data_IF_953416175680
#
_entry.id   IF_953416175680
#
_cell.length_a   1.000
_cell.length_b   1.000
_cell.length_c   1.000
_cell.angle_alpha   90.00
_cell.angle_beta   90.00
_cell.angle_gamma   90.00
#
_symmetry.space_group_name_H-M   'P 1'
#
loop_
_entity.id
_entity.type
_entity.pdbx_description
1 polymer ?
#
# COMPACT_ATOMS: atom_id res chain seq x y z
N UNK A 1 -16.40 19.83 -43.06
CA UNK A 1 -14.96 19.27 -43.48
C UNK A 1 -14.06 20.17 -43.18
N UNK A 2 -12.38 20.05 -43.00
CA UNK A 2 -11.13 20.69 -42.55
C UNK A 2 -11.45 22.09 -42.05
N UNK A 3 -10.39 22.00 -40.53
CA UNK A 3 -9.66 22.39 -39.88
C UNK A 3 -8.86 23.90 -40.63
N UNK A 4 -8.55 24.90 -39.43
CA UNK A 4 -7.50 25.53 -39.38
C UNK A 4 -6.11 25.26 -39.43
N UNK A 5 -5.43 26.81 -39.77
CA UNK A 5 -3.65 26.67 -39.78
C UNK A 5 -3.56 28.11 -39.49
N UNK A 6 -2.62 28.54 -37.92
CA UNK A 6 -3.04 29.83 -37.93
C UNK A 6 -0.55 29.81 -37.47
N UNK A 7 0.02 30.27 -38.26
CA UNK A 7 1.42 30.66 -38.11
C UNK A 7 1.92 31.26 -37.07
N UNK A 8 2.42 31.47 -36.20
CA UNK A 8 3.63 32.46 -34.91
C UNK A 8 4.96 32.71 -35.37
N UNK A 9 4.80 33.65 -36.46
CA UNK A 9 6.31 34.15 -36.57
C UNK A 9 7.37 34.36 -35.30
N UNK A 10 8.42 33.86 -35.38
CA UNK A 10 9.16 34.11 -34.46
C UNK A 10 10.10 35.07 -34.60
N UNK A 11 10.45 36.58 -33.69
CA UNK A 11 10.78 37.70 -33.89
C UNK A 11 12.03 37.02 -32.53
N UNK A 12 13.44 37.03 -33.11
CA UNK A 12 14.48 37.24 -32.17
C UNK A 12 15.38 38.58 -32.23
N UNK A 13 15.17 38.97 -31.73
CA UNK A 13 16.57 40.69 -31.83
C UNK A 13 17.35 40.59 -31.12
N UNK A 14 18.52 40.86 -32.14
CA UNK A 14 19.78 40.80 -31.78
C UNK A 14 20.43 42.11 -30.89
N UNK A 15 21.11 41.68 -30.01
CA UNK A 15 21.69 42.72 -29.26
C UNK A 15 22.54 43.80 -29.45
N UNK A 16 23.38 44.08 -30.67
CA UNK A 16 23.88 44.89 -31.40
C UNK A 16 23.16 45.98 -31.93
N UNK A 17 21.79 45.94 -32.06
CA UNK A 17 20.80 47.41 -32.74
C UNK A 17 20.23 48.47 -31.75
N UNK A 18 20.71 48.34 -30.48
CA UNK A 18 20.26 49.10 -29.35
C UNK A 18 20.83 50.22 -29.61
N UNK A 19 19.45 51.32 -29.29
CA UNK A 19 19.90 52.90 -29.55
C UNK A 19 20.98 53.39 -28.69
N UNK A 20 21.92 54.10 -29.33
CA UNK A 20 22.87 55.10 -28.37
C UNK A 20 22.21 56.09 -27.82
N UNK A 21 20.93 56.73 -27.20
CA UNK A 21 20.58 57.61 -26.67
C UNK A 21 19.69 56.86 -25.48
N UNK A 22 20.34 57.03 -24.09
CA UNK A 22 20.00 56.45 -22.98
C UNK A 22 18.73 56.47 -22.81
N UNK A 23 17.61 57.58 -23.05
CA UNK A 23 16.47 56.87 -22.52
C UNK A 23 15.67 55.82 -23.95
N UNK A 24 16.27 56.61 -25.02
CA UNK A 24 15.78 55.20 -26.06
C UNK A 24 16.09 53.99 -25.82
N UNK A 25 17.22 53.87 -25.35
CA UNK A 25 17.84 52.06 -25.09
C UNK A 25 17.34 51.88 -23.79
N UNK A 26 17.07 52.43 -22.72
CA UNK A 26 16.18 52.39 -21.37
C UNK A 26 14.92 51.79 -21.98
N UNK A 27 14.05 52.24 -22.32
CA UNK A 27 13.00 52.09 -23.22
C UNK A 27 13.02 50.86 -23.98
N UNK A 28 14.00 50.39 -24.85
CA UNK A 28 14.59 49.22 -25.64
C UNK A 28 14.09 48.07 -24.48
N UNK A 29 15.81 47.80 -23.20
CA UNK A 29 15.52 47.43 -22.85
C UNK A 29 14.98 46.69 -21.67
N UNK A 30 13.93 48.13 -21.74
CA UNK A 30 12.67 47.50 -20.76
C UNK A 30 11.30 47.14 -21.40
N UNK A 31 11.48 47.18 -22.27
CA UNK A 31 10.57 46.33 -23.81
C UNK A 31 11.19 45.07 -23.93
N UNK A 32 12.16 44.77 -23.79
CA UNK A 32 13.06 44.04 -24.12
C UNK A 32 12.61 42.34 -22.80
N UNK A 33 12.75 43.40 -21.50
CA UNK A 33 12.61 42.47 -20.51
C UNK A 33 11.67 41.84 -20.42
N UNK A 34 10.16 42.65 -20.61
CA UNK A 34 9.14 42.76 -20.63
C UNK A 34 8.75 41.87 -21.87
N UNK A 35 9.10 41.48 -23.14
CA UNK A 35 9.10 40.08 -23.73
C UNK A 35 9.73 39.04 -23.21
N UNK A 36 10.69 38.66 -22.83
CA UNK A 36 11.48 37.19 -21.51
C UNK A 36 10.48 36.96 -20.91
N UNK A 37 10.34 38.25 -20.12
CA UNK A 37 9.07 37.83 -18.40
C UNK A 37 7.99 37.46 -19.18
N UNK A 38 7.22 37.64 -20.59
CA UNK A 38 6.77 37.37 -21.32
C UNK A 38 6.29 36.01 -21.74
N UNK A 39 8.07 35.85 -22.54
CA UNK A 39 8.27 34.32 -23.11
C UNK A 39 7.92 33.40 -21.76
N UNK A 40 8.50 33.50 -20.32
CA UNK A 40 8.94 32.79 -18.96
C UNK A 40 7.45 32.69 -18.94
N UNK A 41 6.37 33.23 -19.07
CA UNK A 41 5.13 33.32 -18.91
C UNK A 41 4.32 32.20 -19.79
N UNK A 42 4.74 32.21 -20.99
CA UNK A 42 4.13 31.94 -22.19
C UNK A 42 4.27 30.04 -22.27
N UNK A 43 5.83 30.21 -21.47
CA UNK A 43 6.39 28.38 -21.32
C UNK A 43 5.49 28.05 -20.48
N UNK A 44 5.27 28.92 -19.24
CA UNK A 44 4.88 28.10 -17.89
C UNK A 44 3.50 28.02 -18.36
N UNK A 45 2.67 28.85 -19.49
CA UNK A 45 1.36 28.68 -19.50
C UNK A 45 1.33 27.15 -20.37
N UNK A 46 1.90 27.19 -21.35
CA UNK A 46 1.82 25.88 -22.15
C UNK A 46 2.21 24.82 -21.26
N UNK A 47 3.20 24.75 -20.57
CA UNK A 47 3.63 23.55 -19.63
C UNK A 47 1.74 23.17 -18.60
N UNK A 48 1.79 24.04 -17.94
CA UNK A 48 0.48 24.46 -17.19
C UNK A 48 -0.99 23.82 -18.20
N UNK A 49 -1.00 24.27 -19.45
CA UNK A 49 -2.36 24.53 -20.09
C UNK A 49 -2.00 22.75 -20.59
N UNK A 50 -1.05 22.44 -20.91
CA UNK A 50 -0.98 21.01 -21.12
C UNK A 50 -0.71 19.68 -20.01
N UNK A 51 -0.36 20.16 -19.07
CA UNK A 51 -0.88 19.29 -17.97
C UNK A 51 -2.62 19.56 -17.19
N UNK A 52 -2.66 20.83 -17.29
CA UNK A 52 -3.99 21.05 -17.07
C UNK A 52 -4.89 20.25 -18.33
N UNK A 53 -4.92 19.78 -19.45
CA UNK A 53 -5.50 19.13 -20.54
C UNK A 53 -5.13 17.83 -20.09
N UNK A 54 -4.09 16.89 -19.66
CA UNK A 54 -3.92 15.93 -19.30
C UNK A 54 -4.52 15.50 -18.05
N UNK A 55 -4.52 16.28 -17.12
CA UNK A 55 -5.23 16.26 -15.72
C UNK A 55 -6.69 16.34 -16.21
N UNK A 56 -7.34 17.24 -16.91
CA UNK A 56 -8.84 17.56 -17.57
C UNK A 56 -8.99 16.34 -18.06
N UNK A 57 -8.58 15.51 -18.96
CA UNK A 57 -8.86 14.35 -19.62
C UNK A 57 -8.52 13.24 -18.77
N UNK A 58 -7.99 13.51 -17.70
CA UNK A 58 -7.73 12.57 -16.08
C UNK A 58 -9.25 12.39 -15.54
N UNK A 59 -9.97 13.64 -15.44
CA UNK A 59 -10.93 14.16 -14.59
C UNK A 59 -11.86 13.77 -15.28
N UNK A 60 -11.90 14.05 -16.84
CA UNK A 60 -13.31 13.09 -17.55
C UNK A 60 -13.44 12.30 -17.74
N UNK A 61 -12.03 11.39 -17.80
CA UNK A 61 -12.27 9.64 -17.79
C UNK A 61 -12.74 9.19 -16.32
N UNK A 62 -12.33 10.14 -14.99
CA UNK A 62 -12.65 10.35 -13.85
C UNK A 62 -14.26 10.26 -13.70
N UNK A 63 -14.80 11.50 -14.05
CA UNK A 63 -15.90 11.81 -14.25
C UNK A 63 -17.23 10.93 -14.84
N UNK A 64 -16.46 9.99 -16.17
CA UNK A 64 -17.08 9.32 -16.98
C UNK A 64 -17.29 7.91 -16.39
N UNK A 65 -16.08 7.18 -15.40
CA UNK A 65 -16.08 6.54 -14.49
C UNK A 65 -17.22 6.40 -13.62
N UNK A 66 -17.29 7.75 -12.99
CA UNK A 66 -17.85 8.17 -11.95
C UNK A 66 -19.67 8.35 -12.49
N UNK A 67 -19.79 8.64 -14.00
CA UNK A 67 -21.24 8.43 -14.29
C UNK A 67 -21.56 6.86 -14.47
N UNK A 68 -20.67 5.66 -14.20
CA UNK A 68 -21.39 4.54 -13.79
C UNK A 68 -21.02 3.93 -13.08
N UNK A 69 -21.05 4.82 -11.97
CA UNK A 69 -21.11 4.09 -10.62
C UNK A 69 -21.93 5.28 -9.68
N UNK A 70 -22.65 4.54 -8.17
CA UNK A 70 -23.94 4.94 -8.00
C UNK A 70 -24.34 6.03 -7.82
N UNK A 71 -25.41 7.15 -7.71
CA UNK A 71 -25.97 8.12 -7.25
C UNK A 71 -25.40 8.79 -5.73
N UNK A 72 -25.05 7.53 -4.90
CA UNK A 72 -25.21 8.15 -3.41
C UNK A 72 -24.16 8.75 -2.57
N UNK A 73 -22.80 8.78 -3.39
CA UNK A 73 -21.34 9.51 -3.24
C UNK A 73 -21.81 10.95 -3.31
N UNK A 74 -22.97 11.40 -3.77
CA UNK A 74 -23.32 13.50 -4.10
C UNK A 74 -23.92 13.74 -2.56
N UNK A 75 -24.45 12.89 -1.89
CA UNK A 75 -25.79 13.18 -0.67
C UNK A 75 -24.56 13.32 0.80
N UNK A 76 -23.82 12.19 0.91
CA UNK A 76 -22.83 12.35 1.70
C UNK A 76 -22.13 13.26 2.07
N UNK A 77 -21.55 13.65 1.06
CA UNK A 77 -20.08 14.48 1.13
C UNK A 77 -20.77 16.11 1.71
N UNK A 78 -22.23 16.70 1.78
CA UNK A 78 -23.25 17.26 1.82
C UNK A 78 -23.36 17.37 3.77
N UNK A 79 -23.28 15.99 3.81
CA UNK A 79 -23.11 15.65 5.85
C UNK A 79 -22.48 16.16 6.16
N UNK A 80 -20.62 16.23 5.58
CA UNK A 80 -19.38 15.91 6.42
C UNK A 80 -19.25 17.66 6.27
N UNK A 81 -20.14 18.68 5.71
CA UNK A 81 -19.85 19.93 5.49
C UNK A 81 -19.90 21.01 6.74
N UNK A 82 -20.90 20.71 7.74
CA UNK A 82 -21.79 21.29 8.82
C UNK A 82 -21.32 21.07 10.16
N UNK A 83 -20.70 22.10 10.95
CA UNK A 83 -20.06 21.91 12.66
C UNK A 83 -21.40 21.92 13.23
N UNK A 84 -21.42 20.73 14.10
CA UNK A 84 -22.68 20.85 14.96
C UNK A 84 -22.02 20.90 16.52
N UNK A 85 -23.30 21.52 16.88
CA UNK A 85 -23.18 21.77 18.32
C UNK A 85 -23.22 20.82 19.27
N UNK A 86 -22.64 21.32 20.65
CA UNK A 86 -22.33 19.86 21.73
C UNK A 86 -23.61 19.50 22.02
N UNK A 87 -23.94 18.63 22.24
CA UNK A 87 -25.10 17.68 22.34
C UNK A 87 -25.99 17.22 21.83
N UNK A 88 -25.49 17.29 20.47
CA UNK A 88 -26.06 16.34 19.46
C UNK A 88 -26.18 15.01 19.76
N UNK A 89 -25.07 14.14 20.01
CA UNK A 89 -24.51 12.86 20.43
C UNK A 89 -25.69 12.35 21.25
N UNK A 90 -25.51 12.62 22.39
CA UNK A 90 -26.63 13.15 23.65
C UNK A 90 -28.44 12.57 23.30
N UNK A 91 -28.87 13.32 22.54
CA UNK A 91 -29.77 13.47 21.99
C UNK A 91 -29.99 12.16 20.79
N UNK A 92 -28.88 12.15 20.18
CA UNK A 92 -29.05 10.44 19.17
C UNK A 92 -29.06 9.46 19.88
N UNK A 93 -28.31 9.00 20.80
CA UNK A 93 -28.58 8.01 22.40
C UNK A 93 -29.93 7.94 23.01
N UNK A 94 -30.26 9.65 23.27
CA UNK A 94 -31.69 9.11 24.21
C UNK A 94 -32.97 8.81 22.96
N UNK A 95 -32.95 8.82 21.58
CA UNK A 95 -33.70 8.79 20.45
C UNK A 95 -33.41 7.16 20.40
N UNK A 96 -32.44 6.71 20.32
CA UNK A 96 -32.08 5.33 20.39
C UNK A 96 -32.81 4.43 21.28
N UNK A 97 -32.72 5.09 22.99
CA UNK A 97 -33.00 4.64 24.09
C UNK A 97 -34.62 4.67 23.83
N UNK A 98 -35.02 5.14 23.23
CA UNK A 98 -36.59 5.97 23.14
C UNK A 98 -37.16 4.97 22.20
N UNK A 99 -36.55 4.42 21.29
CA UNK A 99 -37.07 3.76 19.65
C UNK A 99 -36.82 2.07 20.72
N UNK A 100 -36.47 1.83 21.48
CA UNK A 100 -36.39 0.70 22.00
C UNK A 100 -37.96 0.29 22.98
N UNK A 101 -38.36 1.22 23.80
CA UNK A 101 -39.72 1.26 24.33
C UNK A 101 -40.95 1.52 23.38
N UNK A 102 -40.74 1.72 22.61
CA UNK A 102 -42.26 2.18 21.18
C UNK A 102 -42.21 0.54 21.17
N UNK A 103 -42.12 -0.48 21.22
CA UNK A 103 -42.31 -2.31 20.62
C UNK A 103 -42.86 -3.01 21.23
N UNK A 104 -43.89 -2.13 22.72
CA UNK A 104 -44.87 -3.33 22.87
C UNK A 104 -46.32 -2.77 22.84
N UNK A 105 -46.56 -1.21 22.31
CA UNK A 105 -47.61 -0.66 22.44
C UNK A 105 -48.66 -0.13 21.24
N UNK A 106 -48.13 -0.51 20.21
CA UNK A 106 -49.06 -0.17 18.68
C UNK A 106 -48.96 -1.18 17.82
N UNK A 107 -49.56 -2.79 18.15
CA UNK A 107 -50.01 -3.78 17.12
C UNK A 107 -51.67 -3.24 16.83
N UNK A 108 -52.13 -2.46 17.31
CA UNK A 108 -53.71 -2.59 17.00
C UNK A 108 -53.80 -1.26 16.57
N UNK A 109 -53.44 -0.10 16.04
CA UNK A 109 -53.55 1.26 15.16
C UNK A 109 -53.36 1.11 13.78
N UNK A 110 -53.61 1.45 13.09
CA UNK A 110 -53.26 1.96 11.69
C UNK A 110 -52.42 1.43 10.72
N UNK A 111 -53.46 1.01 9.51
CA UNK A 111 -53.08 0.50 8.80
C UNK A 111 -52.39 1.41 7.80
N UNK A 112 -51.67 2.04 7.75
CA UNK A 112 -50.87 2.55 5.98
C UNK A 112 -49.83 2.39 6.02
N UNK A 113 -49.24 2.10 4.05
CA UNK A 113 -48.21 1.42 3.62
C UNK A 113 -46.87 2.57 4.17
N UNK A 114 -46.68 2.87 5.27
CA UNK A 114 -45.38 3.87 5.67
C UNK A 114 -44.85 2.95 6.72
N UNK A 115 -45.36 2.27 7.45
CA UNK A 115 -44.03 1.20 8.04
C UNK A 115 -43.18 0.41 7.94
N UNK A 116 -43.70 -0.28 6.67
CA UNK A 116 -42.38 -1.33 5.59
C UNK A 116 -41.51 -0.41 5.11
N UNK A 117 -41.92 0.46 4.74
CA UNK A 117 -41.21 1.06 3.67
C UNK A 117 -39.59 2.04 4.82
N UNK A 118 -40.23 1.88 6.19
CA UNK A 118 -39.33 2.71 6.99
C UNK A 118 -38.25 1.66 7.42
N UNK A 119 -39.04 0.55 7.97
CA UNK A 119 -38.28 -0.83 8.35
C UNK A 119 -37.43 -1.31 6.83
N UNK A 120 -37.42 -1.19 5.82
CA UNK A 120 -36.20 -1.35 4.68
C UNK A 120 -35.40 -0.09 3.97
N UNK A 121 -35.65 1.07 4.37
CA UNK A 121 -34.46 2.33 4.56
C UNK A 121 -33.61 2.23 5.10
N UNK A 122 -33.79 2.01 6.86
CA UNK A 122 -33.30 1.59 7.78
C UNK A 122 -32.07 -0.16 7.72
N UNK A 123 -33.03 -0.58 7.22
CA UNK A 123 -32.07 -1.94 6.74
C UNK A 123 -31.25 -1.76 5.58
N UNK A 124 -31.39 -0.65 4.83
CA UNK A 124 -30.51 -0.78 3.32
C UNK A 124 -29.14 0.66 4.01
N UNK A 125 -29.46 1.32 4.74
CA UNK A 125 -28.76 2.13 5.04
C UNK A 125 -27.39 1.64 6.07
N UNK A 126 -27.85 0.43 7.40
CA UNK A 126 -27.16 -0.42 7.66
C UNK A 126 -26.21 -1.31 6.74
N UNK A 127 -26.63 -1.72 5.83
CA UNK A 127 -26.07 -2.29 4.21
C UNK A 127 -24.70 -1.50 3.87
N UNK A 128 -25.41 -0.19 3.44
CA UNK A 128 -24.23 0.52 3.02
C UNK A 128 -23.58 1.04 3.69
N UNK A 129 -23.69 1.66 4.59
CA UNK A 129 -22.06 1.64 5.72
C UNK A 129 -21.77 0.83 6.24
N UNK A 130 -21.71 -0.88 6.28
CA UNK A 130 -21.01 -1.73 6.14
C UNK A 130 -19.77 -1.86 4.86
N UNK A 131 -20.72 -1.58 3.17
CA UNK A 131 -19.87 -1.68 2.27
C UNK A 131 -19.12 -0.78 1.84
N UNK A 132 -19.45 0.77 2.80
CA UNK A 132 -18.22 1.64 2.96
C UNK A 132 -16.79 1.77 3.78
N UNK A 133 -17.43 1.03 4.83
CA UNK A 133 -16.20 0.58 5.40
C UNK A 133 -15.10 -0.40 4.95
N UNK A 134 -15.72 -1.47 4.55
CA UNK A 134 -14.57 -2.60 3.69
C UNK A 134 -14.35 -2.06 2.47
N UNK A 135 -14.67 -1.30 1.76
CA UNK A 135 -13.99 -0.52 0.30
C UNK A 135 -13.12 0.23 0.90
N UNK A 136 -13.08 0.92 1.98
CA UNK A 136 -12.09 2.25 2.18
C UNK A 136 -10.95 1.11 2.88
N UNK A 137 -11.07 0.16 3.78
CA UNK A 137 -10.17 -0.98 4.33
C UNK A 137 -9.59 -1.62 3.29
N UNK A 138 -10.24 -2.03 2.58
CA UNK A 138 -9.54 -2.61 1.34
C UNK A 138 -8.35 -2.01 0.73
N UNK A 139 -8.41 -0.16 0.46
CA UNK A 139 -7.46 0.45 -0.22
C UNK A 139 -5.81 0.56 0.63
N UNK A 140 -6.28 0.26 2.25
CA UNK A 140 -5.19 0.09 3.10
C UNK A 140 -4.85 -1.38 3.92
N UNK A 141 -5.18 -2.28 3.39
CA UNK A 141 -4.79 -3.51 3.65
C UNK A 141 -3.28 -3.64 3.52
N UNK A 142 -2.80 -3.58 4.47
CA UNK A 142 -1.12 -4.04 4.65
C UNK A 142 -0.92 -5.17 5.16
N UNK A 143 -1.47 -6.04 5.45
CA UNK A 143 -1.36 -7.59 6.60
C UNK A 143 -1.06 -8.63 5.18
N UNK A 144 -0.01 -9.28 5.17
CA UNK A 144 0.18 -10.59 4.72
C UNK A 144 0.18 -11.62 5.32
N UNK A 145 0.52 -13.24 4.46
CA UNK A 145 0.63 -13.97 4.68
C UNK A 145 1.85 -14.61 4.91
N UNK A 146 3.09 -15.09 5.95
CA UNK A 146 4.61 -15.81 5.87
C UNK A 146 4.26 -17.00 5.86
N UNK A 147 4.30 -18.33 4.95
CA UNK A 147 3.25 -19.39 4.86
C UNK A 147 4.59 -20.42 4.09
N UNK A 148 3.85 -21.60 4.56
CA UNK A 148 4.68 -22.88 4.17
C UNK A 148 3.40 -23.37 2.87
N UNK A 149 4.17 -24.14 2.30
CA UNK A 149 3.23 -24.89 1.31
C UNK A 149 3.15 -26.42 1.64
N UNK A 150 1.22 -26.23 1.82
CA UNK A 150 1.27 -27.47 2.68
C UNK A 150 0.45 -27.39 4.15
N UNK A 151 0.88 -25.52 4.21
CA UNK A 151 -0.09 -25.13 5.53
C UNK A 151 -1.15 -24.90 4.68
N UNK A 152 -2.59 -25.36 5.05
CA UNK A 152 -4.12 -25.10 4.78
C UNK A 152 -4.37 -23.33 5.60
N UNK A 153 -3.71 -22.52 4.17
CA UNK A 153 -4.63 -20.96 4.75
C UNK A 153 -5.76 -20.51 4.19
N UNK A 154 -6.72 -21.82 3.90
CA UNK A 154 -8.06 -21.06 3.43
C UNK A 154 -8.63 -20.45 4.71
N UNK A 155 -8.34 -20.82 6.34
CA UNK A 155 -9.02 -19.97 7.26
C UNK A 155 -8.82 -18.22 6.70
N UNK A 156 -8.04 -17.72 6.42
CA UNK A 156 -7.91 -16.44 5.99
C UNK A 156 -8.46 -16.02 4.80
N UNK A 157 -8.86 -16.70 4.09
CA UNK A 157 -9.67 -16.42 2.82
C UNK A 157 -10.74 -15.46 2.92
N UNK A 158 -11.64 -15.06 4.18
CA UNK A 158 -12.86 -14.02 4.28
C UNK A 158 -12.14 -12.58 4.79
N UNK A 159 -10.52 -12.42 5.52
CA UNK A 159 -10.30 -11.68 5.83
C UNK A 159 -9.81 -10.62 4.22
N UNK A 160 -10.53 -9.29 4.85
CA UNK A 160 -10.44 -8.15 3.77
C UNK A 160 -9.25 -7.59 4.10
N UNK A 161 -8.49 -7.81 5.16
CA UNK A 161 -7.24 -6.85 5.63
C UNK A 161 -5.97 -7.69 5.37
N UNK A 162 -5.99 -9.01 4.43
CA UNK A 162 -4.99 -9.46 4.21
C UNK A 162 -5.11 -9.68 2.34
N UNK A 163 -3.91 -9.53 2.08
CA UNK A 163 -3.89 -8.31 0.62
C UNK A 163 -2.88 -9.62 -0.05
N UNK A 164 -1.83 -10.39 0.46
CA UNK A 164 -0.30 -10.81 -0.45
C UNK A 164 -0.01 -11.60 0.82
N UNK A 165 1.07 -12.43 0.00
CA UNK A 165 1.81 -13.48 0.53
C UNK A 165 2.92 -14.09 -0.28
N UNK A 166 3.60 -14.43 0.76
CA UNK A 166 5.03 -15.36 0.16
C UNK A 166 5.26 -16.59 1.06
N UNK A 167 6.29 -17.58 0.65
CA UNK A 167 6.67 -18.83 0.92
C UNK A 167 8.03 -19.10 1.18
N UNK A 168 8.63 -17.98 1.23
CA UNK A 168 10.51 -18.16 0.93
C UNK A 168 11.41 -18.73 0.02
N UNK A 169 10.49 -19.27 -1.20
CA UNK A 169 10.54 -19.52 -2.22
C UNK A 169 9.87 -19.10 -3.82
N UNK A 170 10.06 -18.74 -5.04
CA UNK A 170 9.99 -18.28 -5.93
C UNK A 170 8.57 -18.97 -6.76
N UNK A 171 7.89 -19.79 -6.21
CA UNK A 171 6.22 -20.47 -6.34
C UNK A 171 6.10 -20.97 -5.38
N UNK A 172 4.82 -21.08 -5.83
CA UNK A 172 3.86 -22.13 -4.53
C UNK A 172 2.94 -22.92 -5.23
N UNK A 173 2.60 -23.87 -5.22
CA UNK A 173 1.80 -25.18 -5.02
C UNK A 173 0.55 -24.70 -4.37
N UNK A 174 0.27 -23.90 -3.66
CA UNK A 174 -0.58 -23.49 -2.54
C UNK A 174 -1.62 -22.76 -3.53
N UNK A 175 -3.32 -22.80 -3.07
CA UNK A 175 -3.71 -21.96 -3.41
C UNK A 175 -3.88 -20.63 -2.67
N UNK A 176 -3.79 -19.91 -3.44
CA UNK A 176 -3.45 -18.03 -2.87
C UNK A 176 -4.47 -17.71 -2.46
N UNK A 177 -5.89 -18.03 -2.26
CA UNK A 177 -7.24 -17.66 -1.76
C UNK A 177 -7.26 -15.99 -2.26
N UNK A 178 -6.48 -15.80 -3.04
CA UNK A 178 -6.60 -14.68 -4.22
C UNK A 178 -5.52 -13.27 -3.51
N UNK A 179 -5.25 -13.74 -2.99
CA UNK A 179 -4.01 -13.01 -2.13
C UNK A 179 -2.47 -12.67 -3.49
N UNK A 180 -2.16 -11.91 -3.16
CA UNK A 180 -0.86 -11.53 -4.25
C UNK A 180 0.19 -12.52 -3.96
N UNK A 181 0.84 -12.99 -4.82
CA UNK A 181 1.78 -14.12 -4.11
C UNK A 181 2.97 -13.22 -4.46
N UNK A 182 4.22 -13.11 -3.17
CA UNK A 182 5.62 -12.26 -3.98
C UNK A 182 6.71 -13.26 -4.25
N UNK A 183 7.21 -13.76 -5.14
CA UNK A 183 8.23 -14.52 -5.48
C UNK A 183 9.29 -14.22 -4.72
N UNK A 184 10.65 -14.97 -3.82
CA UNK A 184 11.32 -14.86 -3.43
C UNK A 184 12.50 -15.39 -4.12
N UNK A 185 13.52 -14.77 -4.25
CA UNK A 185 14.89 -15.58 -4.38
C UNK A 185 15.84 -15.85 -3.17
N UNK A 186 15.55 -16.44 -1.81
CA UNK A 186 15.97 -16.73 -0.79
C UNK A 186 17.52 -16.41 -0.59
N UNK A 187 18.45 -17.07 -1.58
CA UNK A 187 19.65 -17.11 -1.49
C UNK A 187 20.26 -17.71 -2.61
N UNK A 188 21.48 -17.85 -2.66
CA UNK A 188 22.69 -18.21 -3.96
C UNK A 188 23.02 -19.88 -3.83
N UNK A 189 22.00 -20.50 -3.06
CA UNK A 189 22.39 -21.72 -2.63
C UNK A 189 21.31 -22.68 -2.86
N UNK A 190 22.25 -23.43 -3.20
CA UNK A 190 21.08 -25.05 -4.05
C UNK A 190 20.79 -24.47 -5.60
N UNK A 191 19.54 -25.21 -5.91
CA UNK A 191 18.70 -25.03 -7.27
C UNK A 191 18.10 -23.85 -7.71
N UNK A 192 17.71 -23.06 -6.62
CA UNK A 192 16.87 -21.42 -5.96
C UNK A 192 17.59 -20.47 -7.01
N UNK A 193 18.46 -20.26 -7.31
CA UNK A 193 18.88 -19.15 -8.32
C UNK A 193 18.42 -19.74 -9.82
N UNK A 194 18.42 -21.04 -10.43
CA UNK A 194 18.35 -21.51 -11.95
C UNK A 194 16.94 -21.75 -11.70
N UNK A 195 15.69 -21.00 -10.88
CA UNK A 195 14.35 -21.38 -11.02
C UNK A 195 13.95 -20.40 -10.95
N UNK A 196 14.49 -19.37 -10.23
CA UNK A 196 14.04 -17.63 -9.91
C UNK A 196 13.25 -17.34 -11.15
N UNK A 197 14.19 -16.77 -11.88
CA UNK A 197 13.83 -16.14 -12.68
C UNK A 197 12.61 -16.64 -13.44
N UNK A 198 12.52 -17.47 -14.12
CA UNK A 198 11.48 -18.79 -14.49
C UNK A 198 10.09 -17.77 -14.03
N UNK A 199 10.11 -18.74 -12.57
CA UNK A 199 9.22 -18.43 -11.77
C UNK A 199 8.56 -17.41 -11.37
N UNK A 200 9.52 -16.02 -11.34
CA UNK A 200 9.18 -14.55 -10.84
C UNK A 200 8.27 -14.22 -12.15
N UNK A 201 8.95 -14.27 -13.36
CA UNK A 201 8.29 -13.64 -14.28
C UNK A 201 7.07 -14.42 -14.94
N UNK A 202 6.57 -15.65 -14.67
CA UNK A 202 5.63 -16.42 -14.70
C UNK A 202 4.62 -15.82 -13.60
N UNK A 203 4.88 -15.28 -12.77
CA UNK A 203 3.75 -14.55 -11.38
C UNK A 203 3.64 -13.43 -12.06
N UNK A 204 4.60 -12.18 -12.83
CA UNK A 204 4.55 -11.23 -12.73
C UNK A 204 3.67 -10.49 -14.15
N UNK A 205 4.03 -11.56 -15.01
CA UNK A 205 3.12 -11.69 -16.09
C UNK A 205 1.94 -12.64 -16.76
N UNK A 206 2.11 -13.34 -16.03
CA UNK A 206 1.18 -14.76 -16.40
C UNK A 206 0.41 -14.66 -14.62
N UNK A 207 0.67 -14.16 -13.43
CA UNK A 207 -0.28 -14.61 -12.40
C UNK A 207 -0.59 -16.10 -11.85
N UNK A 208 -0.84 -15.74 -10.66
CA UNK A 208 -1.63 -17.40 -10.21
C UNK A 208 -2.18 -17.86 -11.50
N UNK A 209 -2.13 -19.27 -11.44
CA UNK A 209 -2.51 -20.16 -12.65
C UNK A 209 -4.30 -20.23 -12.09
N UNK A 210 -4.70 -20.37 -11.15
CA UNK A 210 -6.13 -20.51 -10.89
C UNK A 210 -6.96 -18.95 -10.74
N UNK A 211 -6.40 -18.23 -9.78
CA UNK A 211 -6.93 -16.90 -9.49
C UNK A 211 -6.30 -15.68 -10.87
N UNK A 212 -5.47 -15.94 -11.26
CA UNK A 212 -4.84 -14.94 -12.45
C UNK A 212 -4.16 -13.54 -11.62
N UNK A 213 -4.73 -13.83 -10.24
CA UNK A 213 -3.72 -12.57 -9.40
C UNK A 213 -2.14 -12.56 -10.10
N UNK A 214 -1.61 -11.23 -10.41
CA UNK A 214 -0.49 -11.29 -10.88
C UNK A 214 0.20 -10.40 -9.74
N UNK A 215 1.45 -11.19 -9.58
CA UNK A 215 2.64 -10.27 -8.47
C UNK A 215 3.05 -8.77 -9.20
N UNK A 216 2.69 -7.74 -8.54
CA UNK A 216 3.56 -6.32 -8.25
C UNK A 216 5.06 -6.49 -7.59
N UNK A 217 5.02 -7.31 -6.91
CA UNK A 217 6.86 -7.45 -6.11
C UNK A 217 7.15 -8.58 -6.54
N UNK A 218 8.72 -8.90 -6.09
CA UNK A 218 9.39 -9.61 -6.00
C UNK A 218 10.77 -9.42 -4.79
N UNK A 219 11.03 -10.42 -3.91
CA UNK A 219 11.70 -10.62 -2.45
C UNK A 219 12.93 -10.77 -2.83
N UNK A 220 13.90 -9.87 -2.24
CA UNK A 220 15.47 -10.64 -1.97
C UNK A 220 15.74 -10.96 -1.08
N UNK A 221 16.79 -11.46 -1.09
CA UNK A 221 17.59 -12.50 -0.47
C UNK A 221 16.93 -12.01 1.29
N UNK A 222 16.81 -13.85 1.75
CA UNK A 222 16.99 -13.98 3.23
C UNK A 222 17.59 -14.30 4.08
N UNK A 223 17.38 -13.01 4.99
CA UNK A 223 18.32 -13.12 6.35
C UNK A 223 20.12 -13.38 5.70
N UNK A 224 20.45 -12.09 5.02
CA UNK A 224 21.70 -12.87 4.51
C UNK A 224 23.13 -12.25 5.16
N UNK A 225 22.36 -11.15 6.58
CA UNK A 225 23.14 -11.41 7.34
C UNK A 225 23.72 -12.22 8.65
N UNK A 226 22.58 -12.94 8.31
CA UNK A 226 22.52 -14.74 9.90
C UNK A 226 23.29 -16.17 8.53
N UNK A 227 24.57 -16.34 9.67
CA UNK A 227 25.10 -17.62 9.15
C UNK A 227 24.30 -18.85 8.63
N UNK A 228 23.36 -18.95 9.32
CA UNK A 228 22.02 -20.23 8.97
C UNK A 228 21.18 -19.82 7.72
N UNK A 229 21.46 -18.85 7.31
CA UNK A 229 20.36 -18.53 6.36
C UNK A 229 20.68 -18.06 4.86
N UNK A 230 20.56 -17.05 4.13
CA UNK A 230 21.37 -16.83 2.87
C UNK A 230 22.69 -16.74 3.10
N UNK A 231 23.05 -15.77 4.49
CA UNK A 231 24.77 -15.82 4.83
C UNK A 231 25.79 -15.32 3.50
N UNK A 232 25.17 -13.99 3.64
CA UNK A 232 25.93 -13.20 2.18
C UNK A 232 26.65 -12.26 2.94
N UNK A 233 27.75 -11.79 2.48
CA UNK A 233 28.84 -10.57 2.41
C UNK A 233 27.61 -9.44 1.67
N UNK A 234 28.34 -8.08 1.93
CA UNK A 234 27.31 -7.00 0.99
C UNK A 234 27.75 -7.02 -0.02
N UNK A 235 28.68 -7.25 -0.35
CA UNK A 235 29.42 -7.48 -1.92
C UNK A 235 29.01 -8.47 -2.82
N UNK A 236 28.60 -9.59 -2.44
CA UNK A 236 28.06 -10.71 -3.16
C UNK A 236 26.97 -10.71 -3.46
N UNK A 237 25.82 -10.10 -1.92
CA UNK A 237 24.57 -9.42 -2.20
C UNK A 237 24.48 -8.69 -3.42
N UNK A 238 25.46 -7.64 -3.40
CA UNK A 238 25.04 -6.44 -3.82
C UNK A 238 24.90 -6.73 -6.08
N UNK A 239 25.98 -7.85 -6.10
CA UNK A 239 26.39 -9.12 -7.60
C UNK A 239 25.16 -9.58 -7.69
N UNK A 240 24.69 -9.86 -7.13
CA UNK A 240 23.37 -11.21 -6.87
C UNK A 240 21.97 -10.28 -7.28
N UNK A 241 22.21 -9.45 -6.46
CA UNK A 241 21.33 -8.88 -6.40
C UNK A 241 20.54 -8.16 -7.98
N UNK A 242 22.01 -7.24 -8.39
CA UNK A 242 21.97 -6.72 -9.62
C UNK A 242 21.71 -7.44 -11.01
N UNK A 243 22.39 -9.07 -10.81
CA UNK A 243 22.31 -9.86 -11.85
C UNK A 243 20.64 -10.66 -11.71
N UNK A 244 19.94 -10.70 -11.05
CA UNK A 244 18.60 -11.38 -10.58
C UNK A 244 17.19 -10.51 -10.64
N UNK A 245 17.51 -9.33 -10.30
CA UNK A 245 16.31 -8.17 -10.07
C UNK A 245 16.26 -7.02 -11.08
N UNK A 246 16.95 -6.98 -11.78
CA UNK A 246 17.27 -5.12 -12.35
C UNK A 246 16.49 -5.47 -13.64
N UNK A 247 15.99 -6.95 -13.95
CA UNK A 247 15.22 -7.51 -15.29
C UNK A 247 13.73 -7.13 -14.93
N UNK A 248 13.53 -7.41 -13.84
CA UNK A 248 12.10 -6.31 -12.76
C UNK A 248 11.58 -4.48 -12.96
N UNK A 249 12.65 -4.17 -13.34
CA UNK A 249 12.74 -2.46 -13.03
C UNK A 249 11.08 -2.22 -14.37
N UNK A 250 10.56 -1.25 -13.80
CA UNK A 250 9.27 -0.89 -14.37
C UNK A 250 8.00 -2.16 -14.91
N UNK A 251 8.73 -3.04 -14.35
CA UNK A 251 7.42 -4.43 -14.07
C UNK A 251 6.69 -4.90 -12.64
N UNK A 252 7.72 -4.63 -11.53
CA UNK A 252 7.61 -5.57 -10.82
C UNK A 252 8.30 -4.55 -9.93
N UNK A 253 8.09 -4.08 -8.31
CA UNK A 253 8.83 -3.58 -7.26
C UNK A 253 10.14 -4.58 -7.10
N UNK A 254 10.95 -4.23 -6.28
CA UNK A 254 12.23 -4.60 -6.10
C UNK A 254 12.76 -4.65 -4.53
N UNK A 255 11.96 -5.47 -3.46
CA UNK A 255 12.59 -5.45 -2.38
C UNK A 255 14.32 -5.50 -2.39
N UNK A 256 14.78 -5.03 -1.19
CA UNK A 256 15.74 -5.09 -0.43
C UNK A 256 15.78 -6.51 -0.09
N UNK A 257 17.32 -7.17 0.49
CA UNK A 257 17.42 -8.05 0.93
C UNK A 257 17.00 -8.04 2.55
N UNK A 258 16.24 -9.27 3.10
CA UNK A 258 15.72 -9.13 4.54
C UNK A 258 16.35 -9.26 5.31
N UNK A 259 16.91 -8.15 6.46
CA UNK A 259 18.09 -8.75 7.49
C UNK A 259 16.90 -9.16 9.04
N UNK A 260 17.67 -9.61 9.57
CA UNK A 260 17.20 -10.02 11.11
C UNK A 260 17.52 -8.87 11.62
N UNK A 261 16.91 -8.65 12.83
CA UNK A 261 16.82 -7.62 13.84
C UNK A 261 17.81 -7.28 15.04
N UNK A 262 19.08 -7.84 14.23
CA UNK A 262 20.65 -7.49 14.00
C UNK A 262 21.42 -6.74 12.86
N UNK A 263 20.34 -6.83 11.86
CA UNK A 263 21.33 -6.53 10.67
C UNK A 263 21.25 -5.22 10.07
N UNK A 264 21.14 -4.55 11.00
CA UNK A 264 21.36 -3.06 10.66
C UNK A 264 22.29 -2.60 9.67
N UNK A 265 23.46 -2.90 10.32
CA UNK A 265 24.55 -2.46 9.32
C UNK A 265 24.83 -2.97 8.12
N UNK A 266 24.71 -4.52 7.86
CA UNK A 266 24.45 -5.19 7.08
C UNK A 266 23.64 -4.36 6.13
N UNK A 267 22.35 -3.98 6.01
CA UNK A 267 21.64 -3.51 5.52
C UNK A 267 21.79 -1.87 4.95
N UNK A 268 21.99 -0.92 5.94
CA UNK A 268 22.77 0.07 5.89
C UNK A 268 23.77 0.21 4.66
N UNK A 269 24.94 -0.52 4.86
CA UNK A 269 25.86 -0.63 4.26
C UNK A 269 25.87 -0.85 2.50
N UNK A 270 24.49 -1.91 2.75
CA UNK A 270 23.52 -2.73 0.94
C UNK A 270 23.02 -1.47 0.38
N UNK A 271 22.24 -0.84 1.48
CA UNK A 271 21.69 0.35 0.50
C UNK A 271 22.10 1.32 0.09
N UNK A 272 23.45 1.80 1.06
CA UNK A 272 24.15 2.45 0.75
C UNK A 272 25.67 3.21 -0.75
N UNK A 273 25.63 1.33 -0.85
CA UNK A 273 26.37 0.74 -1.95
C UNK A 273 25.44 1.05 -3.20
N UNK A 274 24.18 0.22 -3.08
CA UNK A 274 22.96 0.54 -3.96
C UNK A 274 22.46 1.99 -4.91
N UNK A 275 22.91 2.69 -3.79
CA UNK A 275 22.75 4.50 -4.11
C UNK A 275 23.83 5.16 -4.82
N UNK A 276 24.70 4.64 -4.33
CA UNK A 276 26.28 4.91 -5.05
C UNK A 276 26.22 4.50 -6.57
N UNK A 277 25.74 3.06 -7.26
CA UNK A 277 26.43 2.37 -8.11
C UNK A 277 24.95 1.76 -8.74
N UNK A 278 25.06 2.27 -10.48
CA UNK A 278 23.91 1.94 -11.27
C UNK A 278 23.90 0.46 -11.49
N UNK A 279 22.63 0.14 -11.22
CA UNK A 279 22.19 -0.97 -11.65
C UNK A 279 22.10 -2.05 -10.04
N UNK A 280 21.66 -1.08 -9.37
CA UNK A 280 21.51 -2.45 -8.09
C UNK A 280 19.88 -1.45 -7.44
N UNK A 281 18.96 -1.44 -8.09
CA UNK A 281 17.47 -0.96 -7.69
C UNK A 281 16.82 -1.31 -6.63
N UNK A 282 16.72 -0.31 -5.79
CA UNK A 282 15.17 -1.48 -5.00
C UNK A 282 14.47 -0.09 -4.67
N UNK A 283 13.19 -0.56 -4.43
CA UNK A 283 11.71 0.11 -4.77
C UNK A 283 11.53 0.18 -2.83
N UNK A 284 11.35 -0.43 -2.68
CA UNK A 284 11.28 -0.85 -0.77
C UNK A 284 11.90 -1.55 0.06
N UNK A 285 12.18 -1.55 1.35
CA UNK A 285 13.41 -1.84 2.39
C UNK A 285 12.58 -2.64 2.80
N UNK A 286 13.47 -4.23 2.94
CA UNK A 286 12.76 -5.32 3.83
C UNK A 286 13.51 -5.96 5.25
N UNK A 287 12.77 -6.18 6.36
CA UNK A 287 13.18 -6.24 6.99
C UNK A 287 12.92 -7.19 8.59
N UNK A 288 13.18 -7.93 9.40
CA UNK A 288 12.65 -9.11 10.25
C UNK A 288 12.57 -8.64 11.82
N UNK A 289 11.65 -8.57 12.13
CA UNK A 289 11.65 -8.79 13.84
C UNK A 289 11.42 -9.75 14.99
N UNK A 290 12.28 -10.06 15.69
CA UNK A 290 12.43 -11.59 16.62
C UNK A 290 12.65 -10.99 17.69
N UNK A 291 11.84 -11.18 19.24
CA UNK A 291 11.94 -11.07 20.12
C UNK A 291 10.89 -11.47 21.17
N UNK A 292 10.67 -11.27 22.97
CA UNK A 292 10.32 -11.87 23.54
C UNK A 292 8.77 -10.43 23.37
N UNK A 293 7.33 -11.04 22.93
CA UNK A 293 6.40 -10.09 23.08
C UNK A 293 6.01 -9.09 24.10
N UNK A 294 6.51 -8.69 25.31
CA UNK A 294 6.70 -8.04 26.44
C UNK A 294 7.78 -6.89 25.52
N UNK A 295 8.65 -7.15 24.63
CA UNK A 295 9.45 -5.99 24.15
C UNK A 295 8.56 -5.04 22.74
N UNK A 296 7.69 -4.59 23.20
CA UNK A 296 6.93 -3.83 22.52
C UNK A 296 7.61 -2.40 21.35
N UNK A 297 8.72 -2.15 22.74
CA UNK A 297 9.01 -0.92 22.37
C UNK A 297 10.43 -0.62 21.38
N UNK A 298 10.88 -2.17 21.80
CA UNK A 298 12.31 -2.43 21.03
C UNK A 298 11.54 -2.44 19.94
N UNK A 299 10.64 -3.56 19.35
CA UNK A 299 9.96 -3.80 17.55
C UNK A 299 9.65 -2.08 17.40
N UNK A 300 8.87 -1.44 17.70
CA UNK A 300 9.09 0.04 17.89
C UNK A 300 10.18 0.82 17.18
N UNK A 301 10.89 1.23 18.04
CA UNK A 301 12.29 1.50 17.92
C UNK A 301 13.35 1.02 16.73
N UNK A 302 12.92 -0.40 16.23
CA UNK A 302 13.87 -1.10 15.31
C UNK A 302 12.90 -0.40 13.72
N UNK A 303 11.52 -0.68 13.79
CA UNK A 303 11.07 -0.52 12.78
C UNK A 303 11.12 1.49 12.67
N UNK A 304 10.86 2.26 13.53
CA UNK A 304 11.11 4.07 13.21
C UNK A 304 13.11 3.77 12.77
N UNK A 305 14.24 3.10 12.81
CA UNK A 305 15.37 3.27 12.54
C UNK A 305 15.20 2.50 11.35
N UNK A 306 14.76 1.52 10.92
CA UNK A 306 14.68 0.86 9.54
C UNK A 306 13.83 2.13 8.27
N UNK A 307 12.66 2.75 9.37
CA UNK A 307 12.14 3.71 8.40
C UNK A 307 13.18 4.87 8.23
N UNK A 308 13.62 5.58 8.75
CA UNK A 308 14.72 6.47 8.72
C UNK A 308 15.93 6.03 7.78
N UNK A 309 16.39 4.63 8.02
CA UNK A 309 17.53 4.38 6.83
C UNK A 309 16.96 4.00 5.10
N UNK A 310 15.31 3.93 5.26
CA UNK A 310 15.09 3.62 3.50
C UNK A 310 14.51 4.92 3.36
N UNK A 311 13.97 5.98 4.01
CA UNK A 311 13.35 7.58 3.38
C UNK A 311 14.28 7.11 2.10
N UNK A 312 14.07 7.84 1.27
CA UNK A 312 11.95 7.82 0.54
C UNK A 312 11.22 6.66 0.51
N UNK A 313 12.04 5.51 0.39
CA UNK A 313 11.57 4.05 0.10
C UNK A 313 10.62 3.83 1.47
N UNK A 314 9.75 2.85 1.36
CA UNK A 314 9.07 2.58 2.07
C UNK A 314 9.27 1.25 2.74
N UNK A 315 9.04 0.55 3.80
CA UNK A 315 9.39 -0.42 4.48
C UNK A 315 7.96 -1.72 4.59
N UNK A 316 8.72 -2.96 4.32
CA UNK A 316 7.70 -3.58 3.55
C UNK A 316 8.62 -5.27 5.83
N UNK A 317 8.03 -4.92 6.48
CA UNK A 317 7.88 -6.14 7.83
C UNK A 317 7.71 -7.61 7.34
N UNK A 318 8.61 -7.95 6.69
CA UNK A 318 8.28 -9.24 6.22
C UNK A 318 8.04 -10.61 6.89
N UNK A 319 8.60 -10.45 8.05
CA UNK A 319 8.36 -11.09 9.40
C UNK A 319 8.35 -10.77 10.97
N UNK A 320 7.18 -10.93 11.85
CA UNK A 320 7.50 -10.06 12.93
C UNK A 320 7.13 -11.40 13.73
N UNK A 321 7.61 -11.68 15.05
CA UNK A 321 6.96 -11.98 16.12
C UNK A 321 7.16 -11.68 17.26
N UNK A 322 6.40 -11.42 18.10
CA UNK A 322 6.63 -11.42 19.89
C UNK A 322 6.60 -12.97 20.12
N UNK A 323 7.50 -13.55 20.53
CA UNK A 323 7.47 -14.54 21.64
C UNK A 323 7.40 -14.35 22.92
N UNK A 324 5.99 -15.57 23.35
CA UNK A 324 5.68 -15.58 24.40
C UNK A 324 4.80 -16.86 24.87
N UNK A 325 3.78 -16.61 25.66
CA UNK A 325 2.47 -17.39 25.91
C UNK A 325 1.70 -17.01 24.68
N UNK A 326 0.36 -18.04 24.91
CA UNK A 326 -0.49 -16.96 23.72
C UNK A 326 -1.02 -15.64 24.40
N UNK A 327 -1.49 -15.73 25.39
CA UNK A 327 -1.97 -14.18 26.21
C UNK A 327 -0.63 -13.21 25.88
N UNK A 328 0.59 -13.48 25.86
CA UNK A 328 1.33 -12.66 25.58
C UNK A 328 1.32 -12.22 24.38
N UNK A 329 1.52 -13.11 23.22
CA UNK A 329 1.35 -12.90 21.79
C UNK A 329 0.39 -12.19 21.39
N UNK A 330 -1.18 -12.44 22.28
CA UNK A 330 -2.31 -11.14 21.74
C UNK A 330 -2.08 -10.01 22.62
N UNK A 331 -1.66 -9.83 23.44
CA UNK A 331 -1.42 -8.51 24.08
C UNK A 331 -0.49 -7.84 23.25
N UNK A 332 0.60 -8.70 22.49
CA UNK A 332 1.58 -7.95 21.73
C UNK A 332 0.84 -7.22 20.39
N UNK A 333 0.23 -8.15 19.32
CA UNK A 333 -0.82 -8.26 18.61
C UNK A 333 -1.75 -6.80 18.21
N UNK A 334 -2.27 -7.14 19.79
CA UNK A 334 -3.55 -5.95 19.62
C UNK A 334 -2.74 -4.29 19.84
N UNK A 335 -1.31 -4.43 20.21
CA UNK A 335 -0.93 -3.25 20.11
C UNK A 335 -0.01 -3.02 18.96
N UNK A 336 0.21 -4.00 18.13
CA UNK A 336 1.40 -3.55 16.96
C UNK A 336 0.73 -3.51 16.15
N UNK A 337 -0.90 -4.16 15.84
CA UNK A 337 -0.98 -3.83 14.58
C UNK A 337 -1.95 -2.98 14.36
N UNK A 338 -1.92 -2.02 15.02
CA UNK A 338 -3.19 -0.59 14.83
C UNK A 338 -1.61 0.61 14.71
N UNK A 339 -0.77 0.33 15.17
CA UNK A 339 0.58 0.90 15.11
C UNK A 339 1.33 0.53 13.52
N UNK A 340 0.88 -0.72 13.24
CA UNK A 340 1.82 -0.73 11.76
C UNK A 340 0.55 -0.21 10.87
N UNK A 341 -0.70 -0.38 10.93
CA UNK A 341 -1.65 0.28 9.93
C UNK A 341 -1.72 1.59 10.13
N UNK A 342 -1.49 2.40 11.22
CA UNK A 342 -1.63 3.77 11.44
C UNK A 342 0.24 4.18 10.84
N UNK A 343 1.02 3.35 10.47
CA UNK A 343 2.62 3.91 10.35
C UNK A 343 2.49 4.40 8.46
N UNK A 344 2.60 5.29 8.54
CA UNK A 344 2.89 5.79 6.75
C UNK A 344 4.21 5.16 6.29
N UNK A 345 5.44 4.68 6.72
CA UNK A 345 6.52 4.42 6.73
C UNK A 345 6.65 2.93 6.16
N UNK A 346 5.35 2.18 6.95
CA UNK A 346 5.66 0.47 6.62
C UNK A 346 3.96 0.56 5.63
N UNK A 347 4.87 -0.45 5.08
CA UNK A 347 3.67 -0.37 3.81
C UNK A 347 3.20 -1.75 3.46
N UNK A 348 3.89 -2.81 3.88
CA UNK A 348 3.14 -4.42 4.35
C UNK A 348 3.84 -5.07 5.79
N UNK A 349 3.37 -5.58 6.25
CA UNK A 349 3.54 -6.62 7.15
C UNK A 349 3.31 -7.95 6.87
N UNK A 350 3.88 -9.02 7.87
CA UNK A 350 3.52 -10.37 7.43
C UNK A 350 3.91 -10.57 9.24
N UNK A 351 3.15 -11.33 9.69
CA UNK A 351 3.09 -12.07 11.08
C UNK A 351 3.74 -13.63 11.09
N UNK A 352 4.44 -13.97 11.47
CA UNK A 352 5.22 -15.14 11.27
C UNK A 352 4.39 -16.36 12.03
N UNK A 353 3.65 -17.33 11.99
CA UNK A 353 3.02 -18.60 12.60
C UNK A 353 2.13 -18.62 11.34
N UNK A 354 2.15 -19.10 10.41
CA UNK A 354 1.63 -20.11 9.16
C UNK A 354 2.62 -20.91 8.52
N UNK A 355 3.61 -21.65 9.03
CA UNK A 355 4.61 -22.40 9.09
C UNK A 355 4.91 -23.34 9.19
N UNK A 356 5.25 -24.81 8.52
CA UNK A 356 5.16 -26.39 8.95
C UNK A 356 5.95 -26.04 10.38
N UNK A 357 6.73 -25.85 10.97
CA UNK A 357 6.97 -25.33 12.38
C UNK A 357 6.44 -24.61 13.46
N UNK A 358 5.60 -23.64 13.05
CA UNK A 358 4.98 -22.59 13.60
C UNK A 358 3.44 -22.30 13.15
N UNK A 359 2.55 -22.65 14.21
CA UNK A 359 0.95 -22.66 13.68
C UNK A 359 0.83 -21.89 15.00
N UNK A 360 1.31 -20.43 15.46
CA UNK A 360 0.28 -20.06 15.96
C UNK A 360 -0.60 -18.86 15.53
N UNK A 361 -0.98 -18.86 14.21
CA UNK A 361 -2.44 -18.33 14.04
C UNK A 361 -3.67 -19.34 13.82
N UNK A 362 -2.96 -20.86 13.74
CA UNK A 362 -4.11 -21.95 13.20
C UNK A 362 -3.81 -22.68 14.40
N UNK A 363 -5.14 -23.69 14.14
CA UNK A 363 -5.82 -24.60 14.73
C UNK A 363 -4.79 -25.73 14.66
N UNK A 364 -4.13 -26.44 15.29
CA UNK A 364 -3.64 -27.37 14.42
C UNK A 364 -2.58 -27.18 13.06
N UNK A 365 -3.05 -28.06 12.22
CA UNK A 365 -2.03 -27.38 11.46
C UNK A 365 -3.26 -26.75 10.20
N UNK A 366 -4.19 -25.88 10.77
CA UNK A 366 -5.49 -25.50 10.11
C UNK A 366 -6.44 -26.10 9.60
N UNK A 367 -7.30 -25.52 9.17
CA UNK A 367 -7.40 -24.37 8.35
C UNK A 367 -7.97 -23.68 9.10
N UNK A 368 -8.64 -24.19 10.23
CA UNK A 368 -9.41 -23.47 11.76
C UNK A 368 -8.17 -22.30 12.15
N UNK A 369 -8.67 -21.28 12.16
CA UNK A 369 -7.66 -20.06 12.81
C UNK A 369 -7.88 -20.60 14.36
N UNK A 370 -6.40 -19.93 14.95
CA UNK A 370 -6.17 -19.39 16.16
C UNK A 370 -7.16 -18.66 16.92
N UNK A 371 -7.45 -18.08 18.36
CA UNK A 371 -7.51 -16.84 18.83
C UNK A 371 -6.42 -15.69 18.02
N UNK A 372 -4.85 -15.88 17.72
CA UNK A 372 -4.00 -15.31 17.13
C UNK A 372 -4.09 -15.20 16.17
N UNK A 373 -4.93 -16.28 15.57
CA UNK A 373 -5.13 -16.41 13.50
C UNK A 373 -6.38 -15.19 13.58
N UNK A 374 -7.47 -14.97 14.40
CA UNK A 374 -8.89 -14.18 14.24
C UNK A 374 -8.22 -12.96 14.27
N UNK A 375 -7.64 -12.79 15.49
CA UNK A 375 -7.11 -11.53 15.66
C UNK A 375 -6.03 -10.59 14.24
N UNK A 376 -5.31 -11.46 14.25
CA UNK A 376 -4.29 -10.92 12.87
C UNK A 376 -5.21 -10.74 11.51
N UNK A 377 -6.57 -12.00 11.27
CA UNK A 377 -6.99 -11.84 10.28
C UNK A 377 -8.65 -10.38 10.45
N UNK A 378 -8.36 -10.00 11.86
CA UNK A 378 -9.52 -8.76 11.68
C UNK A 378 -10.18 -9.04 12.21
N UNK A 379 -10.85 -10.31 12.63
CA UNK A 379 -11.88 -10.82 12.46
C UNK A 379 -12.82 -10.74 14.16
N UNK A 380 -11.50 -10.27 15.04
CA UNK A 380 -11.76 -9.99 16.14
C UNK A 380 -10.79 -8.59 16.75
N UNK A 381 -11.58 -7.66 17.01
CA UNK A 381 -10.67 -6.52 17.37
C UNK A 381 -10.80 -6.37 19.29
#
# INVERSE_FOLDING_TARGET
>A
MAHNGGTLHRAVVDISDLPTDPEARKAALEKLAKSVQQFSSLVKFIDESAMKKQELQRLTKLEEASKTECPQRRELMKLYATPWPKGFMQFLVKALLLGVVVQEASAALLGSSFGLIILTNFVAIAFFTQGACTAAAMLDAKRGLAFNDGVDISGFSHSAMITWGYNWYSDTWQVTNEIEFGPMLWGIKMDLPDVFSPNAWKWVDSGDQLSGVKTTHVLSFNEPDHPAQANMDVGTAIAWHQYYFEQFIGRALIGSPAVTNGGYDWLNTFLYNCDLHEGCHVDFVTVHWYNKAAYVQDFKNWIDRVCTLAYPRKVWLTEFQGLGTQEEMISFLRVVLPWLDANDCVERYAYFGVTTNDHHMLVGAGPELSQIGEIYAGFRN
#
